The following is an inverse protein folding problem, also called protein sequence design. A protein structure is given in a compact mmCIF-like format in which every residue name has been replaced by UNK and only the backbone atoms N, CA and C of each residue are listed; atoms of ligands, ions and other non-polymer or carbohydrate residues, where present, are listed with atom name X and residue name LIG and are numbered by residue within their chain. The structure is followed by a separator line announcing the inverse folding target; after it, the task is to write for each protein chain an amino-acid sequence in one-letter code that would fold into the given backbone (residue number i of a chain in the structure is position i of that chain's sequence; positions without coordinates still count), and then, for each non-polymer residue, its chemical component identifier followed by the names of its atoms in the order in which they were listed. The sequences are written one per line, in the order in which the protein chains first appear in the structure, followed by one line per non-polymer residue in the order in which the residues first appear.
data_IF_517925642876
#
_entry.id   IF_517925642876
#
_cell.length_a   1.000
_cell.length_b   1.000
_cell.length_c   1.000
_cell.angle_alpha   90.00
_cell.angle_beta   90.00
_cell.angle_gamma   90.00
#
_symmetry.space_group_name_H-M   'P 1'
#
loop_
_entity.id
_entity.type
_entity.pdbx_description
1 polymer ?
#
# COMPACT_ATOMS: atom_id res chain seq x y z
N UNK A 1 -5.55 17.68 3.72
CA UNK A 1 -4.46 18.34 4.24
C UNK A 1 -3.66 16.95 3.45
N UNK A 2 -2.72 16.85 3.00
CA UNK A 2 -1.27 16.00 2.32
C UNK A 2 -0.21 15.76 3.29
N UNK A 3 0.01 14.47 3.44
CA UNK A 3 1.00 13.69 4.71
C UNK A 3 1.37 12.74 4.40
N UNK A 4 2.59 12.38 5.17
CA UNK A 4 2.47 10.78 5.02
C UNK A 4 2.92 10.35 6.66
N UNK A 5 2.72 9.19 6.94
CA UNK A 5 2.70 8.89 8.11
C UNK A 5 3.64 7.22 8.26
N UNK A 6 4.42 7.84 9.70
CA UNK A 6 5.23 6.76 9.28
C UNK A 6 5.02 6.23 11.09
N UNK A 7 4.48 5.09 11.40
CA UNK A 7 4.37 4.82 12.59
C UNK A 7 3.93 5.83 13.88
N UNK A 8 4.44 6.35 14.79
CA UNK A 8 4.01 7.34 15.79
C UNK A 8 4.61 9.20 14.69
N UNK A 9 4.91 9.11 14.16
CA UNK A 9 5.78 9.86 13.53
C UNK A 9 4.42 10.46 11.81
N UNK A 10 4.04 11.85 11.67
CA UNK A 10 3.53 12.56 10.29
C UNK A 10 4.44 13.57 10.15
N UNK A 11 4.30 13.42 8.89
CA UNK A 11 5.17 14.75 7.95
C UNK A 11 4.84 14.99 7.10
N UNK A 12 4.28 16.68 6.88
CA UNK A 12 3.44 17.22 6.25
C UNK A 12 4.10 18.64 5.38
N UNK A 13 3.36 19.01 4.73
CA UNK A 13 4.09 20.15 3.38
C UNK A 13 4.64 19.58 2.63
N UNK A 14 4.70 19.21 1.60
CA UNK A 14 4.73 18.32 0.48
C UNK A 14 5.62 19.56 -0.43
N UNK A 15 6.56 19.41 -0.44
CA UNK A 15 7.41 20.84 -1.05
C UNK A 15 8.06 20.00 -2.56
N UNK A 16 8.36 18.63 -2.70
CA UNK A 16 8.66 18.24 -3.90
C UNK A 16 8.33 16.33 -4.12
N UNK A 17 8.15 16.60 -5.96
CA UNK A 17 8.50 14.53 -5.94
C UNK A 17 9.59 15.26 -7.12
N UNK A 18 10.48 14.14 -6.55
CA UNK A 18 11.22 13.12 -7.80
C UNK A 18 10.94 11.80 -8.20
N UNK A 19 11.79 11.58 -9.43
CA UNK A 19 11.71 10.25 -9.30
C UNK A 19 13.16 10.06 -9.46
N UNK A 20 14.09 10.68 -9.75
CA UNK A 20 15.68 10.41 -9.80
C UNK A 20 16.13 10.52 -8.10
N UNK A 21 16.73 9.06 -7.87
CA UNK A 21 17.48 8.79 -6.77
C UNK A 21 18.27 10.15 -6.14
N UNK A 22 18.96 10.43 -7.45
CA UNK A 22 20.01 11.28 -7.29
C UNK A 22 19.43 12.77 -6.23
N UNK A 23 18.61 12.75 -6.37
CA UNK A 23 17.83 14.42 -5.82
C UNK A 23 17.48 13.88 -4.47
N UNK A 24 17.49 12.89 -4.00
CA UNK A 24 17.61 12.04 -2.33
C UNK A 24 18.51 12.74 -1.56
N UNK A 25 19.73 13.99 -1.66
CA UNK A 25 20.75 13.72 -1.11
C UNK A 25 20.79 14.52 0.83
N UNK A 26 19.55 15.35 0.95
CA UNK A 26 18.97 15.93 1.78
C UNK A 26 17.76 15.96 2.29
N UNK A 27 17.10 16.17 3.30
CA UNK A 27 15.66 16.34 3.59
C UNK A 27 14.92 15.24 4.32
N UNK A 28 13.78 15.27 4.20
CA UNK A 28 12.51 14.41 4.89
C UNK A 28 11.88 13.56 3.42
N UNK A 29 12.66 12.27 2.76
CA UNK A 29 12.03 12.41 2.20
C UNK A 29 11.22 10.79 2.06
N UNK A 30 10.05 10.54 1.51
CA UNK A 30 8.52 9.85 1.82
C UNK A 30 8.92 8.89 0.33
N UNK A 31 9.73 7.65 0.68
CA UNK A 31 10.29 6.89 -1.14
C UNK A 31 9.25 5.84 -1.07
N UNK A 32 8.86 5.67 -2.47
CA UNK A 32 8.36 4.29 -3.04
C UNK A 32 8.79 3.85 -3.91
N UNK A 33 9.19 2.21 -3.91
CA UNK A 33 10.45 2.00 -4.91
C UNK A 33 9.41 0.65 -5.59
N UNK A 34 9.33 0.25 -6.42
CA UNK A 34 8.61 -0.66 -6.95
C UNK A 34 9.50 -1.90 -7.48
N UNK A 35 8.92 -3.22 -7.21
CA UNK A 35 9.83 -3.94 -7.41
C UNK A 35 10.82 -4.20 -8.74
N UNK A 36 10.34 -3.69 -9.60
CA UNK A 36 11.37 -3.10 -11.05
C UNK A 36 11.73 -2.02 -10.53
N UNK A 37 11.81 -1.62 -9.50
CA UNK A 37 12.57 -0.77 -9.43
C UNK A 37 12.62 1.20 -9.65
N UNK A 38 11.18 1.28 -10.27
CA UNK A 38 10.30 2.47 -10.02
C UNK A 38 10.68 3.20 -8.86
N UNK A 39 11.39 4.33 -8.78
CA UNK A 39 10.94 5.13 -7.62
C UNK A 39 9.96 6.65 -7.64
N UNK A 40 9.33 6.70 -6.49
CA UNK A 40 8.46 8.42 -6.79
C UNK A 40 9.11 8.74 -4.69
N UNK A 41 9.70 9.56 -4.70
CA UNK A 41 10.04 10.21 -3.27
C UNK A 41 9.13 11.67 -3.75
N UNK A 42 8.66 11.70 -2.00
CA UNK A 42 8.00 12.69 -1.72
C UNK A 42 9.00 13.55 -0.72
N UNK A 43 9.13 15.13 -0.85
CA UNK A 43 10.19 15.69 0.52
C UNK A 43 9.53 16.42 1.13
N UNK A 44 9.21 16.44 2.24
CA UNK A 44 8.23 17.40 3.65
C UNK A 44 8.43 18.27 3.87
N UNK A 45 8.09 19.23 4.03
CA UNK A 45 8.93 20.21 5.11
C UNK A 45 9.01 20.53 6.56
N UNK A 46 7.91 19.70 6.96
CA UNK A 46 6.88 19.47 7.87
C UNK A 46 7.31 18.06 8.95
N UNK A 47 8.11 17.77 9.90
CA UNK A 47 7.85 16.48 11.00
C UNK A 47 7.25 16.77 12.46
N UNK A 48 6.57 16.21 12.62
CA UNK A 48 5.48 15.66 13.87
C UNK A 48 5.62 14.36 14.55
N UNK A 49 6.38 14.48 15.42
CA UNK A 49 6.60 13.20 16.52
C UNK A 49 5.05 12.95 17.56
N UNK A 50 4.72 11.97 17.38
CA UNK A 50 3.71 11.58 18.40
C UNK A 50 2.12 12.58 17.54
N UNK A 51 1.24 12.10 18.17
CA UNK A 51 -0.33 12.91 18.09
C UNK A 51 -1.19 11.80 17.32
N UNK A 52 -2.48 11.51 17.61
CA UNK A 52 -3.01 11.36 16.86
C UNK A 52 -3.46 10.89 15.43
N UNK A 53 -3.23 9.34 14.79
CA UNK A 53 -3.08 9.59 13.40
C UNK A 53 -4.16 10.44 12.73
N UNK A 54 -3.96 10.88 11.32
CA UNK A 54 -4.86 10.86 10.45
C UNK A 54 -6.16 10.22 9.73
N UNK A 55 -7.29 10.64 10.74
CA UNK A 55 -8.42 9.60 10.35
C UNK A 55 -9.63 8.87 11.43
N UNK A 56 -10.71 8.30 10.86
CA UNK A 56 -11.15 8.27 12.04
C UNK A 56 -11.88 7.18 11.67
N UNK A 57 -11.72 6.00 11.93
CA UNK A 57 -12.12 4.56 11.30
C UNK A 57 -13.75 4.35 11.28
N UNK A 58 -14.76 5.62 12.43
CA UNK A 58 -16.08 5.49 11.92
C UNK A 58 -16.30 6.25 10.92
N UNK A 59 -15.61 6.87 10.03
CA UNK A 59 -16.30 7.96 8.96
C UNK A 59 -15.34 6.83 7.67
N UNK A 60 -15.27 5.89 7.70
CA UNK A 60 -14.67 5.04 6.86
C UNK A 60 -16.10 4.24 6.43
N UNK A 61 -16.91 4.97 4.71
CA UNK A 61 -17.97 3.97 4.50
C UNK A 61 -18.20 3.19 3.90
N UNK A 62 -17.00 1.93 4.34
CA UNK A 62 -16.94 0.55 3.45
C UNK A 62 -16.89 0.48 1.89
N UNK A 63 -17.08 -0.86 1.95
CA UNK A 63 -16.34 -1.55 0.03
C UNK A 63 -17.24 -2.35 0.05
N UNK A 64 -18.35 -2.72 -1.20
CA UNK A 64 -18.65 -3.56 -1.36
C UNK A 64 -18.58 -4.30 -2.79
N UNK A 65 -19.12 -5.63 -2.92
CA UNK A 65 -19.09 -5.87 -4.66
C UNK A 65 -17.55 -5.63 -5.16
N UNK A 66 -16.70 -6.64 -4.13
CA UNK A 66 -15.23 -7.15 -4.72
C UNK A 66 -15.06 -8.30 -5.28
N UNK A 67 -14.56 -7.95 -6.79
CA UNK A 67 -14.12 -8.74 -7.89
C UNK A 67 -12.89 -9.18 -8.02
N UNK A 68 -12.47 -10.51 -7.88
CA UNK A 68 -11.40 -10.66 -8.52
C UNK A 68 -10.37 -10.82 -9.65
N UNK A 69 -8.91 -10.78 -9.80
CA UNK A 69 -8.51 -10.76 -10.96
C UNK A 69 -8.50 -12.34 -11.47
N UNK A 70 -8.79 -13.03 -10.65
CA UNK A 70 -8.65 -14.84 -11.10
C UNK A 70 -9.67 -15.02 -10.22
N UNK A 71 -10.85 -15.40 -10.85
CA UNK A 71 -12.13 -16.36 -10.19
C UNK A 71 -11.40 -17.77 -9.56
N UNK A 72 -12.32 -18.57 -8.82
CA UNK A 72 -12.35 -19.74 -8.55
C UNK A 72 -11.25 -21.00 -9.33
N UNK A 73 -12.25 -20.81 -10.50
CA UNK A 73 -11.54 -21.61 -11.43
C UNK A 73 -10.45 -21.34 -12.20
N UNK A 74 -10.20 -20.38 -12.55
CA UNK A 74 -8.92 -19.51 -13.02
C UNK A 74 -7.80 -19.57 -12.07
N UNK A 75 -7.94 -19.29 -10.85
CA UNK A 75 -7.14 -20.02 -9.42
C UNK A 75 -6.60 -21.36 -9.86
N UNK A 76 -7.88 -22.34 -9.15
CA UNK A 76 -7.17 -23.85 -9.62
C UNK A 76 -6.80 -24.39 -10.63
N UNK A 77 -7.03 -24.17 -11.91
CA UNK A 77 -6.23 -24.21 -13.38
C UNK A 77 -5.16 -23.44 -13.31
N UNK A 78 -4.83 -22.11 -12.94
CA UNK A 78 -3.49 -22.05 -12.49
C UNK A 78 -2.60 -22.28 -11.68
N UNK A 79 -3.42 -23.00 -10.61
CA UNK A 79 -2.72 -24.05 -9.41
C UNK A 79 -1.56 -25.66 -10.07
N UNK A 80 -2.82 -26.06 -10.96
CA UNK A 80 -2.76 -27.13 -11.85
C UNK A 80 -1.40 -26.84 -12.92
N UNK A 81 -1.77 -25.83 -13.81
CA UNK A 81 -0.21 -25.69 -14.34
C UNK A 81 0.98 -25.20 -13.34
N UNK A 82 0.88 -24.50 -12.56
CA UNK A 82 2.47 -24.40 -11.95
C UNK A 82 2.55 -25.76 -11.43
N UNK A 83 1.86 -26.85 -10.67
CA UNK A 83 2.23 -28.04 -10.14
C UNK A 83 2.57 -28.67 -11.32
N UNK A 84 2.17 -28.31 -12.80
CA UNK A 84 3.36 -29.50 -14.14
C UNK A 84 4.28 -28.77 -14.03
N UNK A 85 4.67 -27.39 -14.28
CA UNK A 85 5.96 -26.76 -14.52
C UNK A 85 6.88 -27.60 -13.48
N UNK A 86 6.12 -27.48 -11.91
CA UNK A 86 7.16 -28.04 -10.80
C UNK A 86 7.49 -29.53 -10.99
N UNK A 87 6.55 -30.36 -11.79
CA UNK A 87 6.65 -31.53 -11.82
C UNK A 87 8.02 -31.90 -13.25
N UNK A 88 7.63 -31.17 -14.08
CA UNK A 88 8.69 -31.11 -15.41
C UNK A 88 9.98 -30.56 -14.82
N UNK A 89 10.27 -30.00 -13.80
CA UNK A 89 11.45 -29.18 -13.16
C UNK A 89 12.20 -27.83 -14.09
N UNK A 90 10.64 -27.46 -14.48
CA UNK A 90 10.72 -25.99 -14.98
C UNK A 90 11.14 -24.88 -14.02
N UNK A 91 10.36 -25.10 -13.15
CA UNK A 91 10.62 -24.06 -11.89
C UNK A 91 10.10 -24.49 -10.65
N UNK A 92 10.92 -24.40 -9.38
CA UNK A 92 10.77 -25.04 -8.21
C UNK A 92 9.45 -24.55 -7.38
N UNK A 93 9.21 -23.06 -7.34
CA UNK A 93 8.24 -22.75 -6.34
C UNK A 93 7.30 -21.45 -7.13
N UNK A 94 6.21 -21.25 -7.37
CA UNK A 94 5.42 -20.47 -7.66
C UNK A 94 4.35 -19.59 -6.33
N UNK A 95 4.32 -18.35 -6.32
CA UNK A 95 3.40 -17.74 -5.33
C UNK A 95 2.13 -17.02 -6.08
N UNK A 96 1.23 -18.28 -6.31
CA UNK A 96 -0.23 -17.58 -6.96
C UNK A 96 -1.13 -16.84 -6.25
N UNK A 97 -1.31 -15.44 -6.57
CA UNK A 97 -2.29 -14.86 -5.58
C UNK A 97 -3.34 -14.03 -6.84
N UNK A 98 -4.59 -13.71 -6.18
CA UNK A 98 -5.65 -13.48 -7.00
C UNK A 98 -5.53 -11.82 -6.10
N UNK A 99 -5.98 -10.65 -6.90
CA UNK A 99 -5.91 -9.50 -6.30
C UNK A 99 -7.82 -9.37 -6.15
N UNK A 100 -8.43 -8.86 -5.64
CA UNK A 100 -9.41 -8.27 -4.98
C UNK A 100 -9.32 -6.81 -5.51
N UNK A 101 -10.47 -6.17 -6.24
CA UNK A 101 -10.58 -5.21 -6.31
C UNK A 101 -11.70 -4.41 -6.21
N UNK A 102 -12.34 -3.39 -6.05
CA UNK A 102 -13.83 -2.25 -5.58
C UNK A 102 -13.73 -1.02 -5.85
N UNK A 103 -14.32 -0.30 -6.76
CA UNK A 103 -14.63 0.98 -6.90
C UNK A 103 -14.93 1.41 -5.72
N UNK A 104 -13.52 2.50 -4.98
CA UNK A 104 -13.68 3.60 -4.52
C UNK A 104 -14.91 4.80 -4.24
N UNK A 105 -15.84 4.73 -3.15
CA UNK A 105 -16.42 5.37 -2.82
C UNK A 105 -15.83 6.66 -3.12
N UNK A 106 -16.96 7.70 -3.62
CA UNK A 106 -16.17 9.34 -3.36
C UNK A 106 -15.70 9.70 -2.08
N UNK A 107 -16.51 9.63 -1.13
CA UNK A 107 -16.29 10.23 0.07
C UNK A 107 -15.07 9.20 0.73
N UNK A 108 -14.99 8.69 0.08
CA UNK A 108 -13.59 7.30 0.81
C UNK A 108 -12.52 8.23 0.76
N UNK A 109 -12.14 8.79 2.41
CA UNK A 109 -10.69 9.02 2.73
C UNK A 109 -9.92 7.81 3.50
N UNK A 110 -8.70 7.93 2.85
CA UNK A 110 -7.59 6.50 2.89
C UNK A 110 -7.07 6.35 4.18
N UNK A 111 -6.93 7.64 5.03
CA UNK A 111 -6.28 8.29 6.50
C UNK A 111 -7.34 6.86 7.23
N UNK A 112 -9.13 7.47 7.10
CA UNK A 112 -10.08 6.69 7.76
C UNK A 112 -9.89 5.11 7.52
N UNK A 113 -9.60 4.51 6.05
CA UNK A 113 -9.13 3.01 5.98
C UNK A 113 -8.11 2.45 7.15
N UNK A 114 -6.79 3.82 6.75
CA UNK A 114 -5.55 3.26 8.11
C UNK A 114 -6.00 3.35 9.23
N UNK A 115 -7.02 4.18 9.71
CA UNK A 115 -7.29 3.91 11.31
C UNK A 115 -8.45 2.55 11.45
N UNK A 116 -9.52 2.53 10.75
CA UNK A 116 -9.84 1.02 10.56
C UNK A 116 -8.63 -0.23 10.66
N UNK A 117 -7.69 -0.22 9.58
CA UNK A 117 -7.00 -1.23 9.50
C UNK A 117 -6.02 -1.40 11.06
N UNK A 118 -5.74 -0.22 11.38
CA UNK A 118 -4.95 0.10 13.02
C UNK A 118 -5.70 -0.78 14.15
N UNK A 119 -7.09 -0.80 14.27
CA UNK A 119 -7.79 -1.07 14.87
C UNK A 119 -8.38 -2.59 14.96
N UNK A 120 -8.15 -3.19 13.57
CA UNK A 120 -8.67 -5.00 13.23
C UNK A 120 -7.28 -5.95 13.27
N UNK A 121 -6.13 -5.54 13.14
CA UNK A 121 -4.64 -6.03 13.46
C UNK A 121 -4.40 -6.60 14.49
N UNK A 122 -3.79 -8.06 14.34
CA UNK A 122 -3.51 -8.34 15.77
C UNK A 122 -1.90 -7.98 16.30
N UNK A 123 -1.64 -7.53 16.61
CA UNK A 123 -0.32 -6.25 17.18
C UNK A 123 1.05 -6.96 16.96
N UNK A 124 0.89 -8.00 16.87
CA UNK A 124 2.61 -8.70 15.83
C UNK A 124 2.17 -8.18 14.31
N UNK A 125 1.58 -8.04 13.55
CA UNK A 125 1.11 -7.10 12.36
C UNK A 125 1.35 -5.86 12.34
N UNK A 126 1.45 -4.98 13.19
CA UNK A 126 1.08 -3.61 13.63
C UNK A 126 2.75 -3.35 13.61
N UNK A 127 3.97 -3.56 13.02
CA UNK A 127 5.25 -3.28 12.66
C UNK A 127 4.95 -2.66 10.88
N UNK A 128 3.88 -2.91 10.18
CA UNK A 128 3.69 -2.39 8.70
C UNK A 128 3.87 -0.76 9.28
N UNK A 129 5.10 -0.31 7.79
CA UNK A 129 4.37 1.04 7.14
C UNK A 129 3.21 1.50 6.91
N UNK A 130 2.38 1.84 7.17
CA UNK A 130 1.34 2.19 6.47
C UNK A 130 1.70 3.74 5.06
N UNK A 131 1.79 3.25 4.23
CA UNK A 131 1.76 4.57 3.51
C UNK A 131 1.12 4.54 2.44
N UNK A 132 0.45 5.82 2.92
CA UNK A 132 -0.50 6.40 1.98
C UNK A 132 0.27 7.44 1.29
N UNK A 133 0.24 7.28 -0.03
CA UNK A 133 0.37 7.93 -1.07
C UNK A 133 -0.34 8.31 -1.89
N UNK A 134 -0.83 9.79 -2.54
CA UNK A 134 -1.20 10.23 -3.46
C UNK A 134 -0.64 10.13 -4.81
N UNK A 135 -0.91 9.75 -6.00
CA UNK A 135 -0.11 9.49 -7.15
C UNK A 135 -1.17 10.63 -7.44
N UNK A 136 -0.36 12.13 -8.03
CA UNK A 136 -1.00 12.76 -9.28
C UNK A 136 -1.03 12.72 -10.66
N UNK A 137 -0.59 11.08 -11.09
CA UNK A 137 -1.03 11.02 -12.73
C UNK A 137 -1.93 9.60 -12.76
N UNK A 138 -2.31 8.39 -11.73
CA UNK A 138 -3.12 7.29 -12.04
C UNK A 138 -3.69 7.30 -11.63
N UNK A 139 -4.85 7.25 -11.41
CA UNK A 139 -6.37 6.80 -10.78
C UNK A 139 -5.96 5.47 -9.73
N UNK A 140 -4.89 5.58 -9.10
CA UNK A 140 -4.95 4.30 -8.07
C UNK A 140 -4.36 5.03 -6.88
N UNK A 141 -4.86 4.72 -6.03
CA UNK A 141 -4.46 4.61 -4.58
C UNK A 141 -4.15 3.46 -4.16
N UNK A 142 -3.39 3.75 -3.16
CA UNK A 142 -1.89 2.63 -2.67
C UNK A 142 -2.84 2.75 -0.80
N UNK A 143 -3.22 1.88 -0.43
CA UNK A 143 -3.06 1.41 1.06
C UNK A 143 -2.25 0.47 1.57
N UNK A 144 -1.43 0.33 2.64
CA UNK A 144 -1.43 -1.28 3.27
C UNK A 144 -0.27 -1.51 3.69
N UNK A 145 -0.44 -2.71 4.86
CA UNK A 145 0.35 -3.07 5.62
C UNK A 145 0.81 -4.17 5.41
N UNK A 146 2.22 -3.87 5.04
CA UNK A 146 2.94 -5.00 4.99
C UNK A 146 3.74 -5.90 6.12
N UNK A 147 3.70 -7.16 5.93
CA UNK A 147 4.44 -8.10 7.18
C UNK A 147 5.84 -7.97 7.06
N UNK A 148 6.85 -8.03 7.52
CA UNK A 148 8.43 -7.60 6.99
C UNK A 148 8.58 -9.59 7.22
N UNK A 149 9.13 -10.03 6.29
CA UNK A 149 9.66 -11.56 6.86
C UNK A 149 10.29 -11.64 8.27
#
# INVERSE_FOLDING_TARGET
MEFAHFGSTTWSDPLEVTHDPSDLERGCWAVVVTFEGELTAVRFGRRHDGGVPPGDARRWPGTTGWRPTLDSRGYVDGVEEIRRRIAAGTVYQVNLTTLLETPLPEEAHLPDLAAVLAGGQPRSLRRGRARAVRRARRRHRLAGALPHP
#
